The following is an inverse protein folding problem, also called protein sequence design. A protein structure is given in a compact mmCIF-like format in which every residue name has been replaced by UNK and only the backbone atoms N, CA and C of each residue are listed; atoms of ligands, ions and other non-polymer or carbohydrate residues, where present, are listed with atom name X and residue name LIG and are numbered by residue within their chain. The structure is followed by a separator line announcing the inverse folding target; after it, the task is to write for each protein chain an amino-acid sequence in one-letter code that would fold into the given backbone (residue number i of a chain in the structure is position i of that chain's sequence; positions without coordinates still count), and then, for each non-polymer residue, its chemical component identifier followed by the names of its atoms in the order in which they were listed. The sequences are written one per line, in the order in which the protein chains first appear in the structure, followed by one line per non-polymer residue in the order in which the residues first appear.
data_IF_812250240056
#
_entry.id   IF_812250240056
#
_cell.length_a   1.000
_cell.length_b   1.000
_cell.length_c   1.000
_cell.angle_alpha   90.00
_cell.angle_beta   90.00
_cell.angle_gamma   90.00
#
_symmetry.space_group_name_H-M   'P 1'
#
loop_
_entity.id
_entity.type
_entity.pdbx_description
1 polymer ?
#
# COMPACT_ATOMS: atom_id res chain seq x y z
N UNK A 1 -9.52 0.00 9.84
CA UNK A 1 -8.69 1.12 8.87
C UNK A 1 -8.31 0.54 7.16
N UNK A 2 -7.90 -1.24 7.01
CA UNK A 2 -7.67 -1.84 5.75
C UNK A 2 -8.81 -1.92 4.85
N UNK A 3 -10.01 -1.89 5.81
CA UNK A 3 -11.15 -1.86 4.90
C UNK A 3 -11.40 -0.83 4.17
N UNK A 4 -11.28 -0.02 4.53
CA UNK A 4 -11.30 2.08 3.86
C UNK A 4 -10.42 1.73 2.74
N UNK A 5 -9.32 1.34 3.08
CA UNK A 5 -8.46 1.71 1.83
C UNK A 5 -8.44 0.75 0.91
N UNK A 6 -9.15 -0.47 1.50
CA UNK A 6 -9.48 -1.68 0.12
C UNK A 6 -10.49 -1.13 -0.50
N UNK A 7 -11.53 -0.33 -0.24
CA UNK A 7 -12.66 0.17 -0.38
C UNK A 7 -12.60 1.34 -1.76
N UNK A 8 -11.29 2.29 -1.14
CA UNK A 8 -10.23 3.27 -1.95
C UNK A 8 -10.20 2.81 -3.29
N UNK A 9 -9.12 1.57 -2.72
CA UNK A 9 -8.80 0.89 -3.98
C UNK A 9 -9.12 0.69 -5.20
N UNK A 10 -10.34 -0.34 -4.73
CA UNK A 10 -11.04 -0.93 -5.44
C UNK A 10 -11.82 0.39 -6.47
N UNK A 11 -12.24 1.49 -6.16
CA UNK A 11 -12.88 2.89 -6.75
C UNK A 11 -11.79 3.59 -7.57
N UNK A 12 -10.53 3.34 -6.97
CA UNK A 12 -10.14 5.05 -7.91
C UNK A 12 -8.51 3.66 -8.84
N UNK A 13 -8.67 2.53 -8.68
CA UNK A 13 -7.30 2.01 -9.44
C UNK A 13 -8.95 0.60 -10.11
N UNK A 14 -9.21 -0.26 -9.62
CA UNK A 14 -9.84 -0.90 -10.35
C UNK A 14 -11.20 -0.47 -11.13
N UNK A 15 -11.69 0.36 -10.82
CA UNK A 15 -12.82 0.70 -11.50
C UNK A 15 -12.89 1.92 -11.58
N UNK A 16 -12.03 2.62 -11.87
CA UNK A 16 -11.47 3.92 -12.47
C UNK A 16 -11.43 3.90 -13.89
N UNK A 17 -12.03 4.94 -14.79
CA UNK A 17 -11.98 4.66 -16.15
C UNK A 17 -10.76 5.49 -16.81
N UNK A 18 -10.12 6.24 -15.68
CA UNK A 18 -8.60 6.66 -16.14
C UNK A 18 -7.07 5.71 -15.76
N UNK A 19 -7.58 4.90 -14.92
CA UNK A 19 -6.83 3.87 -14.55
C UNK A 19 -6.86 2.19 -15.68
N UNK A 20 -8.26 2.19 -15.93
CA UNK A 20 -8.87 1.04 -16.14
C UNK A 20 -9.02 0.81 -17.63
N UNK A 21 -7.77 -0.49 -18.68
CA UNK A 21 -7.81 0.34 -19.81
C UNK A 21 -8.87 0.17 -20.51
N UNK A 22 -8.98 0.59 -21.78
CA UNK A 22 -10.28 0.69 -22.54
C UNK A 22 -10.60 -1.03 -23.16
N UNK A 23 -11.62 -1.19 -22.56
CA UNK A 23 -11.94 -3.00 -22.91
C UNK A 23 -11.65 -3.47 -21.73
N UNK A 24 -11.42 -2.93 -20.27
CA UNK A 24 -11.34 -3.73 -18.81
C UNK A 24 -9.96 -4.40 -19.30
N UNK A 25 -9.26 -5.46 -17.87
CA UNK A 25 -8.26 -6.40 -17.40
C UNK A 25 -8.42 -7.39 -18.57
N UNK A 26 -7.00 -7.42 -19.21
CA UNK A 26 -7.07 -8.42 -20.64
C UNK A 26 -6.45 -9.69 -19.80
N UNK A 27 -5.23 -8.98 -18.88
CA UNK A 27 -4.62 -10.10 -18.65
C UNK A 27 -3.95 -9.63 -16.81
N UNK A 28 -3.56 -10.48 -15.47
CA UNK A 28 -3.37 -10.81 -14.33
C UNK A 28 -1.81 -9.35 -14.25
N UNK A 29 -0.95 -9.27 -15.65
CA UNK A 29 -0.03 -8.24 -15.69
C UNK A 29 -0.71 -6.85 -15.72
N UNK A 30 -1.76 -7.16 -16.56
CA UNK A 30 -2.72 -5.49 -16.72
C UNK A 30 -3.06 -5.03 -15.36
N UNK A 31 -3.15 -5.95 -14.85
CA UNK A 31 -3.41 -5.53 -13.35
C UNK A 31 -2.39 -5.25 -12.20
N UNK A 32 -1.01 -5.99 -12.54
CA UNK A 32 -0.52 -5.49 -11.61
C UNK A 32 0.28 -4.48 -11.76
N UNK A 33 0.82 -4.34 -12.58
CA UNK A 33 1.05 -2.74 -14.08
C UNK A 33 0.03 -1.72 -13.02
N UNK A 34 -1.22 -1.49 -12.96
CA UNK A 34 -2.25 -0.71 -12.77
C UNK A 34 -2.11 -0.69 -11.09
N UNK A 35 -1.98 -1.73 -10.59
CA UNK A 35 -1.73 -1.83 -9.03
C UNK A 35 -0.07 -0.75 -8.53
N UNK A 36 0.77 -1.65 -9.29
CA UNK A 36 2.07 -0.56 -9.22
C UNK A 36 2.10 1.02 -9.50
N UNK A 37 1.22 1.65 -10.84
CA UNK A 37 1.11 2.32 -10.74
C UNK A 37 0.61 3.00 -9.64
N UNK A 38 -0.92 3.06 -9.23
CA UNK A 38 -1.61 3.15 -8.14
C UNK A 38 -0.56 3.31 -6.87
N UNK A 39 0.01 2.18 -6.21
CA UNK A 39 0.69 2.67 -5.36
C UNK A 39 1.43 3.47 -5.66
N UNK A 40 2.14 3.76 -6.34
CA UNK A 40 3.27 4.86 -6.86
C UNK A 40 2.45 6.45 -6.51
N UNK A 41 1.53 6.19 -7.35
CA UNK A 41 0.48 7.62 -7.01
C UNK A 41 0.24 7.85 -5.75
N UNK A 42 -0.17 6.57 -5.19
CA UNK A 42 -0.94 7.02 -3.60
C UNK A 42 0.23 7.27 -3.07
N UNK A 43 1.03 6.63 -2.59
CA UNK A 43 2.30 7.17 -1.59
C UNK A 43 3.11 8.61 -1.87
N UNK A 44 3.24 8.64 -3.03
CA UNK A 44 4.74 9.62 -3.48
C UNK A 44 3.43 10.78 -4.02
N UNK A 45 2.61 11.15 -4.21
CA UNK A 45 2.05 12.06 -5.18
C UNK A 45 0.47 12.64 -4.80
N UNK A 46 0.28 11.67 -3.96
CA UNK A 46 -1.60 11.98 -3.54
C UNK A 46 -1.16 13.12 -2.06
N UNK A 47 -1.58 14.02 -2.32
CA UNK A 47 -2.04 14.61 -0.90
C UNK A 47 -3.33 14.34 0.21
N UNK A 48 -2.51 14.14 0.98
CA UNK A 48 -3.68 13.66 2.08
C UNK A 48 -3.59 14.71 3.04
N UNK A 49 -5.22 15.38 3.43
CA UNK A 49 -5.82 15.92 4.33
C UNK A 49 -5.41 15.98 5.54
N UNK A 50 -5.73 15.00 6.10
CA UNK A 50 -5.81 14.35 7.45
C UNK A 50 -4.47 14.62 7.97
N UNK A 51 -3.23 14.07 7.39
CA UNK A 51 -1.87 14.36 7.30
C UNK A 51 -0.90 14.89 7.01
N UNK A 52 -1.61 16.41 7.19
CA UNK A 52 -1.25 17.87 6.93
C UNK A 52 -0.71 18.03 5.65
N UNK A 53 -1.31 17.52 4.25
CA UNK A 53 -1.19 17.27 2.91
C UNK A 53 -0.21 17.64 2.64
N UNK A 54 0.73 16.30 3.57
CA UNK A 54 1.50 15.75 2.48
C UNK A 54 1.72 14.42 1.82
N UNK A 55 2.47 13.50 1.02
CA UNK A 55 2.07 12.06 0.75
C UNK A 55 2.55 11.57 1.61
N UNK A 56 1.79 10.42 1.84
CA UNK A 56 2.31 9.43 3.03
C UNK A 56 3.50 8.56 3.07
N UNK A 57 4.58 8.60 1.95
CA UNK A 57 5.92 8.31 2.16
C UNK A 57 6.41 9.47 3.03
N UNK A 58 5.99 10.54 2.47
CA UNK A 58 7.11 11.79 3.64
C UNK A 58 6.15 11.68 4.97
N UNK A 59 5.00 11.50 5.13
CA UNK A 59 4.32 11.31 6.46
C UNK A 59 5.06 10.31 7.31
N UNK A 60 5.30 9.41 6.84
CA UNK A 60 5.85 7.67 7.13
C UNK A 60 7.30 8.53 7.58
N UNK A 61 8.22 8.50 6.34
CA UNK A 61 9.54 8.77 6.46
C UNK A 61 9.80 9.60 7.85
N UNK A 62 9.13 10.72 8.08
CA UNK A 62 8.86 12.01 9.14
C UNK A 62 8.88 11.10 10.74
N UNK A 63 8.48 10.09 10.52
CA UNK A 63 7.43 9.45 11.86
C UNK A 63 8.96 8.36 12.12
N UNK A 64 8.78 7.95 11.05
CA UNK A 64 10.21 7.14 11.79
C UNK A 64 11.79 7.88 11.54
N UNK A 65 11.97 9.04 11.20
CA UNK A 65 13.09 10.39 11.64
C UNK A 65 13.10 10.62 13.21
N UNK A 66 11.76 10.32 13.63
CA UNK A 66 11.19 10.77 14.97
C UNK A 66 11.29 9.63 15.82
N UNK A 67 10.68 8.22 15.38
CA UNK A 67 10.65 6.89 16.18
C UNK A 67 12.03 6.77 16.50
N UNK A 68 12.26 6.59 17.78
CA UNK A 68 13.07 5.78 18.55
C UNK A 68 13.57 4.27 17.99
N UNK A 69 13.90 3.69 17.72
CA UNK A 69 14.22 2.08 16.84
C UNK A 69 13.29 1.37 17.84
N UNK A 70 12.02 1.01 17.94
CA UNK A 70 11.69 0.59 17.94
C UNK A 70 11.83 -1.09 17.33
N UNK A 71 12.78 -1.77 18.43
CA UNK A 71 13.23 -3.04 17.80
C UNK A 71 11.94 -3.93 17.35
N UNK A 72 11.87 -4.47 15.85
CA UNK A 72 10.32 -5.07 16.08
C UNK A 72 11.43 -6.61 16.32
N UNK A 73 10.61 -6.80 17.79
CA UNK A 73 10.88 -8.34 18.55
C UNK A 73 10.83 -9.35 17.29
N UNK A 74 11.49 -9.96 16.50
CA UNK A 74 11.77 -10.82 15.90
C UNK A 74 11.39 -11.84 16.92
N UNK A 75 10.21 -11.97 16.86
CA UNK A 75 9.44 -13.00 17.64
C UNK A 75 10.35 -14.62 16.99
N UNK A 76 11.29 -15.11 17.55
CA UNK A 76 11.55 -16.45 17.43
C UNK A 76 10.56 -17.55 16.94
N UNK A 77 10.66 -17.94 15.58
CA UNK A 77 9.15 -18.91 15.28
C UNK A 77 10.35 -20.19 15.88
N UNK A 78 9.05 -20.32 17.30
CA UNK A 78 9.77 -22.15 17.82
C UNK A 78 9.26 -23.17 16.70
N UNK A 79 10.04 -23.40 16.12
CA UNK A 79 9.88 -24.49 14.78
C UNK A 79 10.23 -25.39 16.07
N UNK A 80 8.35 -26.34 16.15
CA UNK A 80 8.42 -27.51 16.78
C UNK A 80 8.05 -28.82 15.55
N UNK A 81 9.65 -28.80 15.30
CA UNK A 81 10.07 -30.00 14.50
C UNK A 81 9.57 -31.02 15.47
N UNK A 82 8.63 -31.81 14.77
CA UNK A 82 7.47 -32.69 15.35
C UNK A 82 8.64 -34.25 15.10
N UNK A 83 9.29 -34.57 15.88
CA UNK A 83 9.95 -35.70 16.15
C UNK A 83 9.32 -37.00 16.11
N UNK A 84 9.45 -37.67 15.23
CA UNK A 84 8.95 -39.21 14.98
C UNK A 84 10.00 -40.25 15.06
#
# INVERSE_FOLDING_TARGET
MAEALNSLFKAECIRNPVMRPKGGWKSVGDVEIAVAEYVDWFNHRRLHGEIGLIPPAEFEANHWATAESEHYVETPVLTETGSK
#
